data_IF_592001945575
#
_entry.id   IF_592001945575
#
_cell.length_a   1.000
_cell.length_b   1.000
_cell.length_c   1.000
_cell.angle_alpha   90.00
_cell.angle_beta   90.00
_cell.angle_gamma   90.00
#
_symmetry.space_group_name_H-M   'P 1'
#
loop_
_entity.id
_entity.type
_entity.pdbx_description
1 polymer ?
#
# COMPACT_ATOMS: atom_id res chain seq x y z
N UNK A 1 -0.46 -19.95 0.11
CA UNK A 1 -1.35 -20.30 0.41
C UNK A 1 -2.22 -19.59 1.17
N UNK A 2 -1.42 -19.25 2.38
CA UNK A 2 -2.52 -18.68 3.76
C UNK A 2 -2.63 -17.26 3.20
N UNK A 3 -1.19 -17.18 2.63
CA UNK A 3 -1.90 -15.21 2.44
C UNK A 3 -2.67 -14.44 1.23
N UNK A 4 -2.61 -15.46 0.58
CA UNK A 4 -3.02 -15.32 -0.59
C UNK A 4 -5.09 -15.48 -0.24
N UNK A 5 -5.39 -16.19 0.91
CA UNK A 5 -6.66 -16.72 1.68
C UNK A 5 -7.49 -15.50 2.30
N UNK A 6 -5.92 -14.74 2.98
CA UNK A 6 -5.99 -13.53 3.82
C UNK A 6 -6.64 -12.42 3.07
N UNK A 7 -6.37 -12.47 1.64
CA UNK A 7 -6.00 -11.01 1.14
C UNK A 7 -7.57 -11.38 0.39
N UNK A 8 -8.19 -12.92 0.01
CA UNK A 8 -9.49 -12.86 -0.20
C UNK A 8 -10.49 -12.67 0.79
N UNK A 9 -10.27 -12.77 2.20
CA UNK A 9 -10.94 -12.16 3.32
C UNK A 9 -11.07 -11.03 3.39
N UNK A 10 -9.97 -10.46 3.64
CA UNK A 10 -9.89 -8.52 3.26
C UNK A 10 -10.66 -8.31 2.05
N UNK A 11 -10.68 -8.80 0.89
CA UNK A 11 -11.65 -8.52 -0.23
C UNK A 11 -13.29 -8.16 0.55
N UNK A 12 -13.87 -9.60 1.02
CA UNK A 12 -15.03 -10.02 0.91
C UNK A 12 -15.58 -9.12 2.12
N UNK A 13 -14.63 -8.97 3.21
CA UNK A 13 -14.94 -8.12 4.32
C UNK A 13 -15.37 -6.65 3.93
N UNK A 14 -14.45 -5.77 3.15
CA UNK A 14 -14.59 -4.72 2.53
C UNK A 14 -16.07 -4.84 1.66
N UNK A 15 -16.12 -5.91 1.54
CA UNK A 15 -17.26 -5.84 0.20
C UNK A 15 -19.00 -6.04 1.40
N UNK A 16 -18.79 -6.67 2.10
CA UNK A 16 -19.43 -7.06 3.04
C UNK A 16 -20.06 -5.50 3.44
N UNK A 17 -18.98 -4.85 4.41
CA UNK A 17 -18.90 -3.57 5.01
C UNK A 17 -19.83 -2.08 3.58
N UNK A 18 -19.41 -2.82 2.41
CA UNK A 18 -20.10 -1.56 1.21
C UNK A 18 -21.10 -1.88 1.58
N UNK A 19 -21.77 -2.80 1.25
CA UNK A 19 -23.54 -3.59 1.08
C UNK A 19 -23.68 -3.13 2.50
N UNK A 20 -23.45 -3.10 3.74
CA UNK A 20 -24.05 -2.80 5.36
C UNK A 20 -24.46 -1.10 4.86
N UNK A 21 -23.40 -0.63 4.88
CA UNK A 21 -23.48 0.94 4.61
C UNK A 21 -24.50 1.40 3.86
N UNK A 22 -25.03 0.53 2.56
CA UNK A 22 -26.06 0.88 1.50
C UNK A 22 -27.13 0.98 2.92
N UNK A 23 -26.97 -0.45 3.07
CA UNK A 23 -28.70 -0.87 3.70
C UNK A 23 -28.99 -0.33 5.16
N UNK A 24 -28.01 0.41 5.13
CA UNK A 24 -27.54 1.70 6.62
C UNK A 24 -28.45 2.31 6.48
N UNK A 25 -28.39 3.05 5.05
CA UNK A 25 -28.81 3.99 4.69
C UNK A 25 -30.39 3.93 4.07
N UNK A 26 -30.40 2.84 3.87
CA UNK A 26 -31.97 2.32 3.45
C UNK A 26 -32.88 1.84 4.87
N UNK A 27 -32.40 2.06 5.86
CA UNK A 27 -32.76 1.46 7.69
C UNK A 27 -33.34 0.48 7.40
N UNK A 28 -32.31 -0.64 6.25
CA UNK A 28 -32.98 -1.83 6.97
C UNK A 28 -31.90 -2.36 7.87
N UNK A 29 -30.48 -2.09 7.40
CA UNK A 29 -29.57 -2.77 9.05
C UNK A 29 -29.69 -1.23 9.87
N UNK A 30 -29.06 -1.88 11.03
CA UNK A 30 -28.61 -0.85 12.30
C UNK A 30 -27.38 -0.19 12.15
N UNK A 31 -26.99 0.57 12.98
CA UNK A 31 -25.32 1.01 13.23
C UNK A 31 -24.42 -0.09 13.57
N UNK A 32 -25.15 -1.15 14.48
CA UNK A 32 -24.17 -1.89 14.61
C UNK A 32 -24.05 -2.60 14.03
N UNK A 33 -24.17 -3.19 13.10
CA UNK A 33 -24.09 -3.98 11.97
C UNK A 33 -23.18 -3.45 11.26
N UNK A 34 -23.15 -2.11 11.04
CA UNK A 34 -22.41 -1.36 9.94
C UNK A 34 -20.96 -1.42 10.59
N UNK A 35 -20.98 -1.18 11.95
CA UNK A 35 -19.64 -1.28 13.23
C UNK A 35 -19.08 -2.53 13.16
N UNK A 36 -19.69 -3.45 13.30
CA UNK A 36 -19.42 -4.90 13.23
C UNK A 36 -18.86 -5.28 11.86
N UNK A 37 -18.99 -4.84 11.13
CA UNK A 37 -18.50 -5.21 9.58
C UNK A 37 -17.38 -4.35 9.21
N UNK A 38 -17.23 -3.01 9.95
CA UNK A 38 -16.11 -2.16 9.96
C UNK A 38 -14.90 -2.91 10.65
N UNK A 39 -15.39 -3.48 12.23
CA UNK A 39 -14.33 -4.30 12.61
C UNK A 39 -13.98 -5.45 12.12
N UNK A 40 -14.73 -5.70 10.93
CA UNK A 40 -14.41 -7.03 10.40
C UNK A 40 -13.27 -7.15 9.36
N UNK A 41 -13.53 -5.49 8.41
CA UNK A 41 -12.23 -5.12 7.92
C UNK A 41 -10.71 -5.27 8.57
N UNK A 42 -11.04 -4.49 9.66
CA UNK A 42 -10.16 -3.80 10.04
C UNK A 42 -9.04 -5.34 11.08
N UNK A 43 -10.17 -6.64 11.05
CA UNK A 43 -9.70 -7.87 12.08
C UNK A 43 -8.66 -8.55 10.70
N UNK A 44 -9.51 -8.48 9.29
CA UNK A 44 -8.96 -9.47 8.15
C UNK A 44 -7.89 -8.45 8.09
N UNK A 45 -7.67 -7.15 7.64
CA UNK A 45 -6.01 -6.69 7.57
C UNK A 45 -5.36 -6.67 8.66
N UNK A 46 -5.77 -6.40 9.87
CA UNK A 46 -4.68 -7.37 10.44
C UNK A 46 -3.71 -8.36 10.76
N UNK A 47 -5.07 -9.23 11.01
CA UNK A 47 -4.39 -10.92 9.73
C UNK A 47 -3.59 -11.14 8.74
N UNK A 48 -3.85 -10.50 8.19
CA UNK A 48 -3.14 -9.99 6.36
C UNK A 48 -2.32 -9.87 6.76
N UNK A 49 -1.80 -8.82 7.23
CA UNK A 49 -0.41 -8.00 7.59
C UNK A 49 0.46 -8.85 8.34
N UNK A 50 -0.16 -9.33 9.33
CA UNK A 50 0.89 -10.25 10.50
C UNK A 50 1.27 -11.46 9.74
N UNK A 51 0.09 -11.99 8.94
CA UNK A 51 0.65 -13.40 8.34
C UNK A 51 1.78 -12.81 6.68
N UNK A 52 2.07 -11.85 6.22
CA UNK A 52 3.45 -11.25 5.88
C UNK A 52 4.05 -11.34 6.56
N UNK A 53 4.15 -10.36 7.57
CA UNK A 53 5.57 -10.61 8.53
C UNK A 53 5.90 -11.87 8.98
N UNK A 54 5.59 -13.06 9.53
CA UNK A 54 5.72 -14.05 9.14
C UNK A 54 6.37 -14.63 8.40
N UNK A 55 5.89 -14.58 7.22
CA UNK A 55 6.19 -14.88 5.84
C UNK A 55 7.83 -14.70 5.60
N UNK A 56 7.69 -13.12 5.73
CA UNK A 56 9.15 -12.86 6.05
C UNK A 56 10.05 -12.97 6.39
N UNK A 57 9.55 -13.36 7.96
CA UNK A 57 10.56 -13.28 8.83
C UNK A 57 11.01 -14.95 8.87
N UNK A 58 9.90 -15.89 8.51
CA UNK A 58 10.52 -17.38 8.04
C UNK A 58 11.34 -17.21 6.88
N UNK A 59 11.58 -16.47 5.73
CA UNK A 59 12.10 -16.35 4.94
C UNK A 59 13.31 -16.08 5.73
N UNK A 60 13.77 -15.07 6.03
CA UNK A 60 14.79 -14.30 6.96
C UNK A 60 15.51 -15.69 7.51
N UNK A 61 14.91 -16.48 8.36
CA UNK A 61 15.23 -17.34 9.05
C UNK A 61 16.49 -18.58 8.47
N UNK A 62 15.38 -18.88 7.13
CA UNK A 62 16.02 -19.69 6.28
C UNK A 62 16.99 -19.23 6.04
N UNK A 63 17.61 -18.01 5.71
CA UNK A 63 18.53 -17.41 4.78
C UNK A 63 19.87 -17.59 5.94
N UNK A 64 19.44 -17.10 6.97
CA UNK A 64 20.33 -17.47 7.92
C UNK A 64 20.64 -18.53 8.34
N UNK A 65 19.72 -19.63 8.51
CA UNK A 65 19.92 -21.14 8.22
C UNK A 65 20.62 -21.87 7.40
N UNK A 66 20.46 -21.43 6.26
CA UNK A 66 21.71 -21.19 4.76
C UNK A 66 22.88 -20.56 4.85
N UNK A 67 23.15 -20.36 5.95
CA UNK A 67 24.18 -19.60 6.05
C UNK A 67 24.84 -18.36 5.15
N UNK A 68 23.45 -17.59 4.49
CA UNK A 68 23.27 -16.95 3.47
C UNK A 68 22.66 -15.58 4.71
N UNK A 69 23.25 -14.46 4.52
CA UNK A 69 23.07 -13.27 4.76
C UNK A 69 22.27 -12.79 4.24
N UNK A 70 20.21 -12.42 4.37
CA UNK A 70 19.58 -12.08 3.28
C UNK A 70 19.87 -10.02 3.58
N UNK A 71 19.47 -9.80 2.48
CA UNK A 71 19.52 -8.40 2.57
C UNK A 71 21.43 -7.78 2.36
N UNK A 72 22.32 -8.39 2.20
CA UNK A 72 23.70 -8.03 0.97
C UNK A 72 23.22 -7.40 -0.25
N UNK A 73 23.39 -6.05 -0.12
CA UNK A 73 23.49 -5.59 -1.68
C UNK A 73 24.96 -5.89 -1.73
N UNK A 74 25.05 -6.87 -2.39
CA UNK A 74 26.57 -7.03 -3.09
C UNK A 74 27.08 -5.85 -3.33
N UNK A 75 28.54 -5.89 -2.78
CA UNK A 75 29.24 -4.00 -3.57
C UNK A 75 29.00 -3.78 -5.25
N UNK A 76 28.79 -5.01 -5.87
CA UNK A 76 28.53 -5.02 -6.89
C UNK A 76 27.59 -4.64 -7.74
N UNK A 77 26.78 -4.16 -7.07
CA UNK A 77 25.17 -3.04 -7.20
C UNK A 77 25.63 -1.88 -6.82
N UNK A 78 26.68 -1.67 -5.88
CA UNK A 78 26.60 -0.18 -5.56
C UNK A 78 27.74 0.27 -6.38
N UNK A 79 28.79 -0.39 -6.96
CA UNK A 79 29.61 -0.06 -8.24
C UNK A 79 28.85 0.40 -9.89
N UNK A 80 28.10 -0.43 -10.07
CA UNK A 80 27.22 0.07 -11.46
C UNK A 80 26.40 1.08 -11.47
N UNK A 81 26.53 2.00 -10.15
CA UNK A 81 26.27 3.33 -10.29
C UNK A 81 26.94 4.52 -10.51
N UNK A 82 28.19 4.30 -10.27
CA UNK A 82 29.08 5.12 -10.48
C UNK A 82 29.81 5.83 -12.30
N UNK A 83 29.82 4.72 -12.79
CA UNK A 83 30.57 4.18 -13.87
C UNK A 83 29.31 4.52 -15.29
N UNK A 84 27.87 4.59 -14.95
CA UNK A 84 27.34 4.79 -16.09
C UNK A 84 26.72 6.52 -15.81
N UNK A 85 27.52 7.32 -16.18
CA UNK A 85 27.36 8.82 -16.82
C UNK A 85 26.81 9.17 -17.94
N UNK A 86 25.55 8.98 -18.04
CA UNK A 86 25.14 10.15 -19.69
C UNK A 86 24.87 11.48 -18.72
N UNK A 87 25.45 12.69 -18.89
CA UNK A 87 24.54 13.68 -18.79
C UNK A 87 23.62 14.27 -18.00
N UNK A 88 24.03 15.06 -16.95
CA UNK A 88 22.68 15.90 -16.75
C UNK A 88 22.18 17.00 -17.92
N UNK A 89 21.64 16.90 -18.77
CA UNK A 89 20.96 17.69 -19.50
C UNK A 89 20.15 18.49 -18.53
N UNK A 90 20.24 19.95 -18.03
CA UNK A 90 19.36 20.62 -17.50
C UNK A 90 18.18 20.91 -18.41
N UNK A 91 17.03 20.08 -18.16
CA UNK A 91 15.65 20.67 -18.72
C UNK A 91 15.10 21.70 -17.43
N UNK A 92 15.87 22.77 -17.60
CA UNK A 92 14.82 24.02 -17.14
C UNK A 92 13.50 23.32 -16.83
N UNK A 93 12.89 23.91 -16.00
CA UNK A 93 11.42 23.91 -15.35
C UNK A 93 11.16 25.07 -16.32
N UNK A 94 9.96 25.02 -17.28
CA UNK A 94 8.97 25.01 -18.04
C UNK A 94 7.72 25.40 -17.36
N UNK A 95 7.52 26.77 -16.67
CA UNK A 95 5.70 26.99 -16.15
C UNK A 95 4.69 26.57 -17.45
N UNK A 96 4.27 25.40 -16.93
CA UNK A 96 2.84 25.28 -17.99
C UNK A 96 2.07 26.57 -17.96
N UNK A 97 2.04 27.33 -19.26
CA UNK A 97 1.41 28.48 -19.40
C UNK A 97 -0.09 27.94 -19.36
N UNK A 98 -1.00 28.12 -18.67
CA UNK A 98 -2.38 27.71 -19.01
C UNK A 98 -3.85 27.75 -17.64
N UNK A 99 -4.25 28.89 -17.72
CA UNK A 99 -5.26 28.93 -16.82
C UNK A 99 -5.54 28.53 -15.32
N UNK A 100 -5.11 29.60 -14.64
CA UNK A 100 -6.62 30.51 -13.88
C UNK A 100 -6.37 31.93 -13.76
N UNK A 101 -6.87 32.73 -14.40
CA UNK A 101 -6.99 34.53 -14.57
C UNK A 101 -7.69 34.33 -13.33
N UNK A 102 -7.02 35.38 -12.31
CA UNK A 102 -7.65 36.00 -11.42
C UNK A 102 -6.88 37.55 -11.14
N UNK A 103 -7.83 38.32 -12.03
CA UNK A 103 -7.28 39.83 -11.78
C UNK A 103 -8.03 40.49 -10.64
N UNK A 104 -6.78 40.68 -9.69
CA UNK A 104 -7.22 42.11 -8.97
C UNK A 104 -7.33 43.35 -9.37
N UNK A 105 -7.85 43.79 -9.64
CA UNK A 105 -8.16 45.25 -9.77
C UNK A 105 -7.82 46.35 -8.93
N UNK A 106 -7.30 47.61 -8.55
CA UNK A 106 -6.72 48.63 -7.70
C UNK A 106 -7.92 48.81 -6.69
N UNK A 107 -7.14 48.82 -5.10
CA UNK A 107 -7.45 50.19 -4.24
C UNK A 107 -6.55 50.13 -3.23
#
# INVERSE_FOLDING_TARGET
AQVLLLEESVRLARANYAVQVRDYRLGIVTNLEVLTALAGIQTAERSLLNARIQTLLADIRLHIAAGKMPGMRTESDVSNRRTGHPEFEAHTIRPVAGQIAFQREAV
#
